data_IF_307886899941
#
_entry.id   IF_307886899941
#
_cell.length_a   1.000
_cell.length_b   1.000
_cell.length_c   1.000
_cell.angle_alpha   90.00
_cell.angle_beta   90.00
_cell.angle_gamma   90.00
#
_symmetry.space_group_name_H-M   'P 1'
#
loop_
_entity.id
_entity.type
_entity.pdbx_description
1 polymer ?
#
# COMPACT_ATOMS: atom_id res chain seq x y z
N UNK A 1 -10.58 -1.52 1.58
CA UNK A 1 -11.78 -0.75 0.02
C UNK A 1 -11.17 -1.67 -0.77
N UNK A 2 -12.18 -2.28 -1.60
CA UNK A 2 -12.30 -2.68 -2.71
C UNK A 2 -11.39 -1.31 -4.05
N UNK A 3 -10.83 -1.86 -4.64
CA UNK A 3 -10.24 -0.88 -5.76
C UNK A 3 -11.11 -1.61 -7.18
N UNK A 4 -11.39 -0.60 -7.92
CA UNK A 4 -11.69 -0.41 -9.37
C UNK A 4 -10.50 -0.70 -10.06
N UNK A 5 -9.95 -1.78 -11.18
CA UNK A 5 -8.52 -1.60 -11.42
C UNK A 5 -9.46 -1.57 -13.47
N UNK A 6 -8.20 -0.50 -14.35
CA UNK A 6 -8.63 -0.20 -14.99
C UNK A 6 -7.26 -0.10 -15.74
N UNK A 7 -7.50 -0.17 -17.28
CA UNK A 7 -6.14 0.02 -18.20
C UNK A 7 -6.27 0.61 -18.90
N UNK A 8 -5.09 1.87 -18.99
CA UNK A 8 -4.80 3.47 -20.21
C UNK A 8 -3.35 2.96 -20.60
N UNK A 9 -4.06 1.87 -21.86
CA UNK A 9 -2.40 1.39 -23.12
C UNK A 9 -1.87 0.87 -22.15
N UNK A 10 -0.11 1.36 -21.80
CA UNK A 10 0.64 0.53 -20.73
C UNK A 10 0.68 0.97 -19.48
N UNK A 11 -0.08 1.42 -19.26
CA UNK A 11 -0.56 1.62 -17.97
C UNK A 11 -1.65 1.45 -17.23
N UNK A 12 -1.53 0.87 -16.12
CA UNK A 12 -3.12 0.47 -14.97
C UNK A 12 -3.27 1.71 -13.80
N UNK A 13 -4.41 1.84 -13.99
CA UNK A 13 -4.85 2.45 -12.31
C UNK A 13 -5.40 1.51 -11.44
N UNK A 14 -5.52 1.39 -10.23
CA UNK A 14 -6.74 0.94 -9.30
C UNK A 14 -6.88 1.94 -8.38
N UNK A 15 -8.24 2.63 -8.40
CA UNK A 15 -8.83 3.13 -6.95
C UNK A 15 -9.83 3.01 -6.86
N UNK A 16 -10.21 3.59 -5.60
CA UNK A 16 -11.31 3.46 -4.82
C UNK A 16 -11.78 4.61 -3.98
N UNK A 17 -12.34 4.89 -3.64
CA UNK A 17 -12.79 6.25 -3.10
C UNK A 17 -11.73 7.29 -2.19
N UNK A 18 -10.52 6.61 -1.78
CA UNK A 18 -9.66 7.10 -0.35
C UNK A 18 -8.28 7.37 -1.64
N UNK A 19 -7.88 6.59 -2.06
CA UNK A 19 -7.15 6.37 -2.87
C UNK A 19 -6.72 5.78 -4.43
N UNK A 20 -5.75 6.48 -4.94
CA UNK A 20 -5.82 6.06 -6.34
C UNK A 20 -4.06 5.72 -6.45
N UNK A 21 -4.13 4.19 -6.96
CA UNK A 21 -2.78 3.74 -7.44
C UNK A 21 -2.10 3.86 -9.16
N UNK A 22 -1.80 5.08 -9.49
CA UNK A 22 -1.97 5.36 -11.33
C UNK A 22 -0.22 4.78 -11.29
N UNK A 23 -0.11 3.67 -12.57
CA UNK A 23 1.30 3.90 -12.99
C UNK A 23 1.28 1.96 -13.39
N UNK A 24 2.07 1.58 -12.97
CA UNK A 24 2.53 0.11 -13.43
C UNK A 24 3.72 0.49 -14.61
N UNK A 25 4.64 1.21 -14.02
CA UNK A 25 5.93 1.03 -14.85
C UNK A 25 6.75 -0.01 -13.77
N UNK A 26 7.43 -0.49 -15.01
CA UNK A 26 8.88 -1.40 -14.40
C UNK A 26 9.88 -0.83 -13.76
N UNK A 27 10.28 -1.22 -12.52
CA UNK A 27 10.72 -0.60 -11.39
C UNK A 27 12.20 -1.51 -10.85
N UNK A 28 12.41 -2.87 -11.36
CA UNK A 28 13.42 -3.34 -11.29
C UNK A 28 13.50 -4.96 -11.16
N UNK A 29 14.17 -5.55 -10.76
CA UNK A 29 13.69 -6.90 -11.38
C UNK A 29 12.66 -7.60 -10.65
N UNK A 30 12.53 -8.88 -11.70
CA UNK A 30 11.30 -9.24 -11.70
C UNK A 30 11.61 -10.61 -11.06
N UNK A 31 10.54 -11.47 -10.66
CA UNK A 31 10.66 -12.94 -10.33
C UNK A 31 9.92 -13.65 -11.62
N UNK A 32 9.84 -15.05 -11.12
CA UNK A 32 9.15 -16.17 -11.91
C UNK A 32 7.97 -15.61 -11.72
N UNK A 33 7.19 -15.76 -13.22
CA UNK A 33 5.87 -15.44 -12.98
C UNK A 33 5.34 -13.68 -12.57
N UNK A 34 6.55 -12.92 -12.08
CA UNK A 34 5.59 -12.15 -11.51
C UNK A 34 6.79 -11.08 -12.14
N UNK A 35 5.85 -9.51 -12.45
CA UNK A 35 6.28 -8.44 -12.80
C UNK A 35 6.65 -7.39 -11.85
N UNK A 36 7.95 -6.79 -11.16
CA UNK A 36 7.87 -5.73 -10.06
C UNK A 36 7.63 -4.46 -10.76
N UNK A 37 6.44 -3.53 -10.40
CA UNK A 37 5.62 -2.31 -10.93
C UNK A 37 5.65 -1.47 -9.51
N UNK A 38 5.62 -0.15 -10.22
CA UNK A 38 5.79 1.35 -9.50
C UNK A 38 4.77 1.68 -9.73
N UNK A 39 3.79 1.80 -8.73
CA UNK A 39 2.77 3.09 -9.01
C UNK A 39 2.64 4.08 -7.89
N UNK A 40 2.24 5.43 -8.56
CA UNK A 40 2.23 6.84 -7.99
C UNK A 40 0.82 6.54 -7.02
N UNK A 41 1.02 6.92 -5.66
CA UNK A 41 -0.13 6.65 -4.65
C UNK A 41 -0.83 8.36 -4.32
N UNK A 42 -2.07 8.55 -5.07
CA UNK A 42 -2.62 9.66 -4.62
C UNK A 42 -3.59 9.70 -3.93
N UNK A 43 -3.91 10.88 -3.06
CA UNK A 43 -5.25 11.39 -2.28
C UNK A 43 -6.48 11.47 -3.12
N UNK A 44 -7.55 11.20 -3.03
CA UNK A 44 -8.85 10.89 -4.14
C UNK A 44 -9.72 12.41 -2.84
N UNK A 45 -9.42 12.51 -1.86
CA UNK A 45 -10.24 13.50 -1.30
C UNK A 45 -9.73 14.85 -1.01
N UNK A 46 -7.88 14.85 -1.45
CA UNK A 46 -7.73 16.00 -2.16
C UNK A 46 -7.72 16.41 -3.50
N UNK A 47 -7.59 15.28 -4.35
CA UNK A 47 -8.20 15.87 -5.56
C UNK A 47 -9.59 16.49 -5.70
N UNK A 48 -10.68 15.65 -5.23
CA UNK A 48 -11.75 16.26 -5.21
C UNK A 48 -11.99 17.54 -4.35
N UNK A 49 -11.07 18.04 -3.51
CA UNK A 49 -10.92 19.18 -2.71
C UNK A 49 -10.69 19.88 -3.63
N UNK A 50 -9.57 20.17 -4.17
CA UNK A 50 -8.20 21.45 -5.35
C UNK A 50 -9.15 21.38 -6.36
N UNK A 51 -10.06 20.00 -7.16
CA UNK A 51 -11.06 20.21 -8.42
C UNK A 51 -12.16 21.17 -7.75
N UNK A 52 -12.74 21.30 -6.31
CA UNK A 52 -14.38 22.32 -6.00
C UNK A 52 -13.43 23.86 -5.49
N UNK A 53 -11.89 23.86 -5.62
CA UNK A 53 -11.38 25.50 -6.02
C UNK A 53 -11.37 25.54 -7.28
N UNK A 54 -11.54 25.08 -8.30
CA UNK A 54 -11.37 25.30 -9.48
C UNK A 54 -9.85 25.09 -9.99
N UNK A 55 -8.92 24.13 -9.74
CA UNK A 55 -7.87 23.65 -9.83
C UNK A 55 -7.98 22.70 -10.55
N UNK A 56 -7.30 22.98 -12.28
CA UNK A 56 -7.53 21.59 -13.33
C UNK A 56 -7.39 19.95 -12.59
N UNK A 57 -8.21 18.71 -13.48
CA UNK A 57 -7.74 17.88 -12.97
C UNK A 57 -6.48 17.51 -12.71
N UNK A 58 -5.46 17.92 -13.75
CA UNK A 58 -4.17 17.11 -14.11
C UNK A 58 -3.44 17.61 -12.95
N UNK A 59 -3.75 19.43 -12.53
CA UNK A 59 -3.07 19.82 -11.45
C UNK A 59 -3.48 19.81 -10.59
N UNK A 60 -4.36 19.37 -10.02
CA UNK A 60 -5.02 18.21 -8.70
C UNK A 60 -4.69 17.01 -8.73
N UNK A 61 -4.57 16.19 -9.50
CA UNK A 61 -3.75 14.98 -9.75
C UNK A 61 -2.01 15.36 -9.02
N UNK A 62 -1.64 15.78 -9.77
CA UNK A 62 0.20 15.90 -9.28
C UNK A 62 0.13 16.67 -7.99
N UNK A 63 -0.70 17.96 -7.75
CA UNK A 63 -0.42 18.35 -6.27
C UNK A 63 -1.29 17.05 -4.81
N UNK A 64 -1.84 15.82 -5.75
CA UNK A 64 -2.23 15.22 -4.57
C UNK A 64 -1.83 13.76 -4.44
N UNK A 65 0.00 13.56 -5.13
CA UNK A 65 0.63 12.89 -4.77
C UNK A 65 1.12 12.61 -3.95
N UNK A 66 0.90 11.68 -3.26
CA UNK A 66 1.44 11.48 -1.35
C UNK A 66 2.91 10.36 -1.51
N UNK A 67 3.06 9.55 -2.84
CA UNK A 67 4.01 8.48 -2.51
C UNK A 67 3.97 8.02 -3.30
N UNK A 68 4.45 6.74 -3.30
CA UNK A 68 4.44 5.28 -4.31
C UNK A 68 4.80 4.31 -3.76
N UNK A 69 4.52 3.69 -4.39
CA UNK A 69 4.22 1.80 -4.02
C UNK A 69 5.22 0.90 -4.75
N UNK A 70 5.88 -0.29 -4.43
CA UNK A 70 6.41 -1.11 -5.78
C UNK A 70 5.83 -2.40 -5.48
N UNK A 71 4.97 -3.14 -6.04
CA UNK A 71 4.34 -4.51 -6.12
C UNK A 71 4.91 -5.27 -7.37
N UNK A 72 4.83 -6.73 -6.68
CA UNK A 72 4.67 -7.64 -7.48
C UNK A 72 4.01 -8.32 -7.97
N UNK A 73 3.30 -8.01 -9.07
CA UNK A 73 1.81 -8.49 -9.96
C UNK A 73 2.63 -9.57 -10.93
N UNK A 74 1.30 -10.68 -10.95
CA UNK A 74 1.24 -11.72 -11.41
C UNK A 74 0.98 -11.48 -13.21
N UNK A 75 2.07 -11.97 -13.51
CA UNK A 75 2.09 -11.67 -15.48
C UNK A 75 1.02 -12.30 -15.94
N UNK A 76 0.24 -11.26 -16.92
CA UNK A 76 -0.34 -11.74 -17.71
C UNK A 76 -1.79 -10.98 -17.50
N UNK A 77 -1.58 -10.43 -16.24
CA UNK A 77 -3.12 -9.58 -15.04
C UNK A 77 -2.76 -8.45 -15.05
N UNK A 78 -3.72 -7.78 -14.41
CA UNK A 78 -3.97 -6.37 -14.41
C UNK A 78 -3.41 -5.47 -13.28
N UNK A 79 -3.85 -6.41 -12.05
CA UNK A 79 -3.71 -6.31 -10.86
C UNK A 79 -3.48 -7.08 -9.84
N UNK A 80 -3.19 -8.44 -9.91
CA UNK A 80 -3.38 -9.29 -9.38
C UNK A 80 -1.59 -9.44 -8.55
N UNK A 81 -1.85 -8.49 -7.20
CA UNK A 81 -0.68 -8.36 -6.21
C UNK A 81 -0.20 -9.57 -5.39
N UNK A 82 1.04 -10.39 -5.65
CA UNK A 82 1.42 -11.26 -4.66
C UNK A 82 2.38 -10.72 -3.64
N UNK A 83 2.85 -9.77 -4.02
CA UNK A 83 4.21 -8.76 -2.91
C UNK A 83 4.33 -7.34 -2.76
N UNK A 84 4.37 -6.68 -2.16
CA UNK A 84 4.65 -5.19 -1.64
C UNK A 84 6.30 -5.48 -1.29
N UNK A 85 7.00 -4.61 -2.44
CA UNK A 85 8.34 -4.18 -2.32
C UNK A 85 8.74 -3.78 -1.52
N UNK A 86 8.25 -2.43 -1.66
CA UNK A 86 8.65 -0.92 -1.39
C UNK A 86 7.37 -0.09 -0.91
N UNK A 87 7.29 0.68 -0.16
CA UNK A 87 6.27 2.04 0.15
C UNK A 87 7.21 3.30 0.56
N UNK A 88 6.57 3.99 -0.16
CA UNK A 88 7.60 5.50 0.22
C UNK A 88 6.16 6.45 0.52
N UNK A 89 5.54 7.29 1.79
CA UNK A 89 5.31 7.79 1.54
C UNK A 89 5.82 9.09 1.85
N UNK A 90 5.53 10.33 -0.01
CA UNK A 90 6.47 11.68 0.48
C UNK A 90 6.47 12.04 2.10
N UNK A 91 7.38 12.89 2.12
CA UNK A 91 7.21 13.53 3.42
C UNK A 91 7.48 14.95 2.96
N UNK A 92 6.48 16.15 2.33
CA UNK A 92 7.04 17.09 2.18
C UNK A 92 7.05 17.99 3.88
N UNK A 93 8.20 18.11 4.35
CA UNK A 93 8.42 19.01 5.34
C UNK A 93 7.64 18.87 6.78
N UNK A 94 6.67 18.41 7.14
CA UNK A 94 5.59 18.54 8.26
C UNK A 94 5.47 16.85 7.94
N UNK A 95 5.69 16.28 9.48
CA UNK A 95 5.52 14.94 9.96
C UNK A 95 4.02 14.41 10.05
N UNK A 96 3.26 15.43 9.91
CA UNK A 96 1.37 15.15 9.82
C UNK A 96 1.06 14.46 8.49
N UNK A 97 1.47 14.25 7.42
CA UNK A 97 1.05 13.60 6.47
C UNK A 97 1.26 12.05 6.50
N UNK A 98 2.30 11.30 7.14
CA UNK A 98 2.83 9.94 7.91
C UNK A 98 1.38 9.71 8.68
N UNK A 99 1.03 10.48 9.51
CA UNK A 99 -0.45 10.08 10.13
C UNK A 99 -1.55 9.73 9.45
N UNK A 100 -1.81 9.89 8.38
CA UNK A 100 -3.29 9.96 7.89
C UNK A 100 -3.47 8.66 6.96
N UNK A 101 -2.10 7.49 7.67
CA UNK A 101 -2.59 6.39 7.52
C UNK A 101 -2.53 5.56 6.24
N UNK A 102 -1.76 6.07 5.22
CA UNK A 102 -1.92 6.05 3.49
C UNK A 102 -1.57 5.04 3.39
N UNK A 103 -0.22 4.47 4.08
CA UNK A 103 0.06 2.93 3.91
C UNK A 103 -1.00 1.74 4.40
N UNK A 104 -1.55 1.75 5.33
CA UNK A 104 -2.44 1.34 5.76
C UNK A 104 -3.41 1.03 4.43
N UNK A 105 -4.06 2.02 4.09
CA UNK A 105 -5.17 2.59 3.34
C UNK A 105 -4.52 1.78 1.81
N UNK A 106 -3.65 1.84 1.41
CA UNK A 106 -3.10 0.93 0.11
C UNK A 106 -2.86 -0.16 0.94
N UNK A 107 -2.27 -0.56 1.77
CA UNK A 107 -2.22 -2.15 1.64
C UNK A 107 -3.90 -2.80 2.18
N UNK A 108 -4.82 -2.06 2.54
CA UNK A 108 -5.98 -2.38 2.70
C UNK A 108 -6.87 -2.57 1.84
N UNK A 109 -6.31 -1.67 0.83
CA UNK A 109 -6.85 -1.63 -0.75
C UNK A 109 -6.47 -2.68 -1.14
N UNK A 110 -4.84 -2.67 -1.52
CA UNK A 110 -4.49 -4.34 -2.37
C UNK A 110 -5.22 -5.08 -1.54
N UNK A 111 -5.39 -5.79 -0.43
CA UNK A 111 -5.58 -7.19 -0.32
C UNK A 111 -6.89 -7.19 -0.24
N UNK A 112 -8.01 -6.21 -0.29
CA UNK A 112 -9.59 -6.43 -0.42
C UNK A 112 -9.32 -6.38 -1.90
N UNK A 113 -8.69 -5.72 -2.83
CA UNK A 113 -8.64 -6.13 -4.09
C UNK A 113 -8.53 -7.45 -5.00
N UNK A 114 -6.87 -8.33 -4.28
CA UNK A 114 -7.01 -9.38 -4.72
C UNK A 114 -7.24 -10.30 -3.95
N UNK A 115 -8.33 -10.31 -2.77
CA UNK A 115 -8.96 -11.15 -1.95
C UNK A 115 -7.94 -12.27 -1.25
N UNK A 116 -6.18 -11.75 -1.21
CA UNK A 116 -4.96 -12.94 -1.44
C UNK A 116 -4.60 -12.01 0.16
N UNK A 117 -3.67 -12.79 0.77
CA UNK A 117 -2.37 -12.31 1.65
C UNK A 117 -1.42 -11.56 0.95
N UNK A 118 -0.89 -11.49 1.71
CA UNK A 118 0.32 -10.04 0.89
C UNK A 118 1.32 -10.54 1.59
N UNK A 119 2.40 -10.91 0.43
CA UNK A 119 3.67 -10.79 1.06
C UNK A 119 4.58 -9.78 0.84
N UNK A 120 5.39 -9.64 2.18
CA UNK A 120 6.35 -8.15 2.03
C UNK A 120 7.59 -8.46 2.02
N UNK A 121 8.53 -8.03 1.00
CA UNK A 121 9.83 -8.12 1.00
C UNK A 121 11.25 -7.51 1.51
N UNK A 122 10.99 -6.30 2.05
CA UNK A 122 11.44 -5.60 2.47
C UNK A 122 11.11 -4.92 3.64
N UNK A 123 11.26 -5.46 5.14
CA UNK A 123 10.75 -5.05 6.81
C UNK A 123 12.14 -4.31 7.19
N UNK A 124 12.16 -3.49 7.57
CA UNK A 124 13.25 -2.66 7.87
C UNK A 124 13.29 -3.19 9.29
N UNK A 125 13.51 -3.62 10.54
CA UNK A 125 13.63 -4.20 12.01
C UNK A 125 13.89 -2.49 12.82
N UNK A 126 13.61 -2.87 13.74
CA UNK A 126 12.57 -1.92 14.83
C UNK A 126 11.21 -1.12 14.14
N UNK A 127 11.62 0.19 14.00
CA UNK A 127 10.50 1.23 14.01
C UNK A 127 9.13 1.07 12.83
N UNK A 128 9.77 0.64 11.57
CA UNK A 128 9.08 -0.16 10.19
C UNK A 128 8.27 -1.22 11.07
N UNK A 129 8.97 -2.96 11.65
CA UNK A 129 8.77 -3.44 12.06
C UNK A 129 7.31 -3.28 12.82
N UNK A 130 7.19 -2.08 14.06
CA UNK A 130 6.00 -1.73 14.99
C UNK A 130 5.08 -1.63 13.99
N UNK A 131 5.00 -0.95 13.13
CA UNK A 131 4.35 -0.54 11.94
C UNK A 131 3.44 -1.84 11.08
N UNK A 132 4.27 -2.83 10.56
CA UNK A 132 4.12 -4.14 10.22
C UNK A 132 3.07 -4.60 11.37
N UNK A 133 3.79 -5.10 12.27
CA UNK A 133 3.12 -5.69 13.54
C UNK A 133 1.72 -5.36 13.63
N UNK A 134 1.48 -3.82 14.06
CA UNK A 134 0.08 -3.66 14.32
C UNK A 134 -1.07 -3.60 13.06
N UNK A 135 -0.26 -3.95 11.79
CA UNK A 135 -1.19 -4.94 10.59
C UNK A 135 -1.35 -6.71 10.56
N UNK A 136 -1.04 -6.73 12.07
CA UNK A 136 -1.15 -7.83 12.10
C UNK A 136 0.10 -9.25 11.17
N UNK A 137 0.79 -8.53 10.84
CA UNK A 137 2.16 -9.05 9.91
C UNK A 137 3.20 -10.25 11.01
N UNK A 138 2.80 -11.79 10.45
CA UNK A 138 3.62 -12.54 10.94
C UNK A 138 5.18 -12.20 9.96
N UNK A 139 6.24 -12.37 10.72
CA UNK A 139 7.63 -12.16 10.01
C UNK A 139 8.12 -13.26 9.84
N UNK A 140 9.04 -13.21 8.93
CA UNK A 140 9.64 -14.83 8.28
C UNK A 140 11.11 -14.00 7.61
N UNK A 141 11.96 -14.95 8.04
CA UNK A 141 13.57 -14.40 7.11
C UNK A 141 13.12 -15.35 5.56
N UNK A 142 14.58 -15.02 4.97
CA UNK A 142 14.11 -15.64 3.60
C UNK A 142 14.56 -16.90 3.16
N UNK A 143 14.66 -18.02 4.46
CA UNK A 143 13.98 -19.14 4.31
C UNK A 143 12.71 -19.57 4.93
N UNK A 144 11.48 -18.87 4.88
CA UNK A 144 10.41 -18.84 5.29
C UNK A 144 10.08 -19.35 6.95
N UNK A 145 11.14 -19.36 7.91
CA UNK A 145 11.25 -19.54 9.08
C UNK A 145 11.18 -18.24 10.10
N UNK A 146 9.69 -17.93 10.70
CA UNK A 146 8.98 -17.26 11.36
C UNK A 146 10.23 -16.56 12.40
N UNK A 147 10.06 -14.96 12.20
CA UNK A 147 10.85 -14.60 13.57
C UNK A 147 10.24 -13.92 14.36
N UNK A 148 10.72 -13.75 15.86
CA UNK A 148 9.51 -13.49 16.98
C UNK A 148 10.06 -12.13 17.28
N UNK A 149 11.64 -11.66 17.07
CA UNK A 149 11.99 -10.82 17.40
C UNK A 149 12.43 -9.24 16.94
N UNK A 150 11.76 -9.55 15.48
CA UNK A 150 11.94 -8.56 14.24
C UNK A 150 11.51 -6.83 14.85
N UNK A 151 10.94 -6.54 16.06
CA UNK A 151 10.93 -5.42 16.41
C UNK A 151 12.10 -4.90 17.47
N UNK A 152 13.30 -5.71 17.87
CA UNK A 152 14.28 -5.69 18.89
C UNK A 152 15.51 -5.99 17.80
N UNK A 153 15.61 -6.75 16.51
CA UNK A 153 16.34 -6.73 16.07
C UNK A 153 17.62 -5.40 15.23
N UNK A 154 18.17 -5.17 15.77
CA UNK A 154 18.99 -3.93 15.04
C UNK A 154 19.43 -3.99 13.54
N UNK A 155 19.62 -5.30 13.01
CA UNK A 155 19.87 -4.83 11.34
C UNK A 155 19.43 -5.92 10.68
N UNK A 156 19.83 -6.00 9.37
CA UNK A 156 18.92 -6.88 8.34
C UNK A 156 17.80 -6.58 7.76
N UNK A 157 17.57 -7.54 6.98
CA UNK A 157 16.04 -7.42 6.16
C UNK A 157 15.42 -8.35 7.00
N UNK A 158 13.95 -8.22 6.99
CA UNK A 158 12.66 -9.23 7.54
C UNK A 158 12.07 -9.38 6.30
N UNK A 159 11.07 -10.30 6.13
CA UNK A 159 10.07 -10.44 5.31
C UNK A 159 9.05 -10.65 6.13
N UNK A 160 7.78 -10.44 5.41
CA UNK A 160 6.61 -10.86 6.21
C UNK A 160 5.66 -11.16 5.71
N UNK A 161 4.35 -11.68 6.03
CA UNK A 161 3.09 -11.98 5.21
C UNK A 161 1.70 -11.37 6.39
N UNK A 162 1.42 -10.53 5.50
CA UNK A 162 -0.20 -9.81 6.02
C UNK A 162 -1.34 -10.80 5.72
N UNK A 163 -1.79 -11.17 6.87
CA UNK A 163 -3.54 -12.11 6.32
C UNK A 163 -4.40 -11.09 6.03
N UNK A 164 -5.10 -11.35 5.28
CA UNK A 164 -6.33 -11.07 4.25
C UNK A 164 -7.85 -10.56 5.22
N UNK A 165 -7.63 -11.20 6.13
CA UNK A 165 -8.42 -11.73 7.13
C UNK A 165 -8.65 -10.61 8.99
N UNK A 166 -7.23 -10.57 8.98
CA UNK A 166 -6.65 -9.35 9.72
C UNK A 166 -6.87 -8.38 9.65
N UNK A 167 -6.69 -8.30 7.94
CA UNK A 167 -6.18 -6.48 7.57
C UNK A 167 -7.60 -6.12 7.26
N UNK A 168 -8.44 -6.86 6.88
CA UNK A 168 -9.94 -6.54 7.13
C UNK A 168 -11.02 -6.76 8.13
N UNK A 169 -10.39 -7.12 9.42
CA UNK A 169 -10.77 -6.56 10.34
C UNK A 169 -10.63 -5.85 10.96
N UNK A 170 -9.33 -5.30 10.93
CA UNK A 170 -8.64 -3.53 11.23
C UNK A 170 -9.93 -2.53 10.39
N UNK A 171 -10.21 -2.51 9.66
CA UNK A 171 -11.05 -1.62 8.72
C UNK A 171 -12.08 -1.87 9.54
N UNK A 172 -12.89 -2.82 9.56
CA UNK A 172 -14.20 -3.02 10.49
C UNK A 172 -13.99 -2.26 11.63
N UNK A 173 -13.00 -2.17 12.55
CA UNK A 173 -13.09 -2.06 13.71
C UNK A 173 -12.91 -0.20 13.90
N UNK A 174 -12.24 0.61 12.97
CA UNK A 174 -11.87 1.64 12.96
C UNK A 174 -13.51 2.26 12.55
N UNK A 175 -14.10 1.29 11.66
CA UNK A 175 -15.59 2.47 11.10
C UNK A 175 -16.45 2.31 12.19
N UNK A 176 -16.38 1.46 12.96
CA UNK A 176 -17.46 1.28 14.25
C UNK A 176 -17.11 2.11 15.62
N UNK A 177 -15.71 2.15 15.40
CA UNK A 177 -15.63 3.65 16.98
C UNK A 177 -15.86 5.10 16.10
N UNK A 178 -15.48 5.47 14.89
CA UNK A 178 -16.52 6.26 14.10
C UNK A 178 -17.51 6.80 13.96
N UNK A 179 -18.03 5.01 14.22
CA UNK A 179 -20.13 5.20 14.03
C UNK A 179 -20.26 5.62 15.52
N UNK A 180 -19.99 5.62 16.54
CA UNK A 180 -20.19 5.30 18.35
C UNK A 180 -19.98 7.09 18.29
N UNK A 181 -19.39 7.96 17.57
CA UNK A 181 -18.82 9.70 17.65
C UNK A 181 -20.36 11.03 17.04
N UNK A 182 -21.17 9.65 16.88
CA UNK A 182 -22.55 10.87 16.61
C UNK A 182 -23.74 10.84 17.53
#
# INVERSE_FOLDING_TARGET
MKMEVERYGFFVCAQNDDITLAGGLRSGNSRAHETRLKYIIMDNHRIKSLMKEGIDQVEAQRLSEVGHVELFVEDGTLFDVNGLVNIVIKNEKNFKERRQGYATKVIQSIVATTGKDLEIMDIQPGNAARFWKSLGTVFHNGHGKEITNAITKKSGIVHGTVSKEKVLSISKEKNKEASFDI
#
